data_IF_952338180508
#
_entry.id   IF_952338180508
#
_cell.length_a   1.000
_cell.length_b   1.000
_cell.length_c   1.000
_cell.angle_alpha   90.00
_cell.angle_beta   90.00
_cell.angle_gamma   90.00
#
_symmetry.space_group_name_H-M   'P 1'
#
loop_
_entity.id
_entity.type
_entity.pdbx_description
1 polymer ?
#
# COMPACT_ATOMS: atom_id res chain seq x y z
N UNK A 1 0.70 14.85 5.34
CA UNK A 1 0.69 14.66 4.27
C UNK A 1 0.88 16.61 3.34
N UNK A 2 -0.15 17.25 3.35
CA UNK A 2 -0.25 18.60 2.87
C UNK A 2 0.86 19.83 3.28
N UNK A 3 1.09 19.91 4.96
CA UNK A 3 1.77 20.25 5.88
C UNK A 3 3.57 20.10 5.13
N UNK A 4 4.09 18.78 4.64
CA UNK A 4 5.29 18.28 4.28
C UNK A 4 5.34 19.07 3.13
N UNK A 5 4.05 19.27 2.45
CA UNK A 5 4.62 20.20 0.91
C UNK A 5 4.38 21.79 0.86
N UNK A 6 4.05 22.13 2.12
CA UNK A 6 3.46 23.49 2.42
C UNK A 6 2.50 23.92 2.40
N UNK A 7 1.66 22.84 1.57
CA UNK A 7 0.41 23.03 1.65
C UNK A 7 -1.01 23.73 2.65
N UNK A 8 -2.01 24.38 2.18
CA UNK A 8 -3.15 24.45 3.33
C UNK A 8 -3.51 23.11 3.56
N UNK A 9 -3.64 22.88 5.33
CA UNK A 9 -3.92 21.34 5.83
C UNK A 9 -4.65 21.02 5.49
N UNK A 10 -5.71 21.24 4.62
CA UNK A 10 -7.18 20.89 3.81
C UNK A 10 -6.94 20.18 2.91
N UNK A 11 -6.45 21.03 2.14
CA UNK A 11 -5.98 21.17 0.42
C UNK A 11 -6.61 19.49 -0.60
N UNK A 12 -5.80 17.91 0.26
CA UNK A 12 -6.32 16.99 -0.12
C UNK A 12 -7.35 16.61 0.07
N UNK A 13 -8.43 16.86 1.58
CA UNK A 13 -9.29 16.62 1.80
C UNK A 13 -10.73 17.21 0.77
N UNK A 14 -10.07 18.75 0.75
CA UNK A 14 -10.92 19.31 -0.69
C UNK A 14 -10.93 18.72 -2.01
N UNK A 15 -9.65 18.03 -2.38
CA UNK A 15 -9.98 17.65 -3.62
C UNK A 15 -10.60 16.10 -3.85
N UNK A 16 -10.76 15.42 -2.60
CA UNK A 16 -11.40 13.81 -2.84
C UNK A 16 -12.54 14.01 -1.97
N UNK A 17 -13.13 15.21 -1.54
CA UNK A 17 -14.68 15.58 -1.59
C UNK A 17 -15.10 15.18 -0.30
N UNK A 18 -15.70 15.55 0.83
CA UNK A 18 -16.68 14.82 1.68
C UNK A 18 -17.21 13.21 1.35
N UNK A 19 -17.60 13.37 0.00
CA UNK A 19 -17.85 11.37 -0.20
C UNK A 19 -16.99 10.64 -0.58
N UNK A 20 -15.42 10.64 -0.39
CA UNK A 20 -14.25 10.34 -0.75
C UNK A 20 -14.67 8.73 -0.72
N UNK A 21 -14.41 7.41 -1.78
CA UNK A 21 -14.99 6.42 -1.58
C UNK A 21 -14.08 5.72 -0.63
N UNK A 22 -15.09 5.14 0.41
CA UNK A 22 -13.82 4.29 1.15
C UNK A 22 -13.92 2.44 0.77
N UNK A 23 -12.86 1.50 0.99
CA UNK A 23 -13.05 0.14 0.73
C UNK A 23 -12.77 -0.40 1.23
N UNK A 24 -12.93 -1.87 2.30
CA UNK A 24 -12.22 -2.60 3.31
C UNK A 24 -12.07 -4.41 1.82
N UNK A 25 -10.66 -4.54 2.26
CA UNK A 25 -10.38 -5.73 1.27
C UNK A 25 -9.85 -6.59 2.20
N UNK A 26 -10.34 -7.81 2.49
CA UNK A 26 -10.08 -9.03 3.28
C UNK A 26 -8.97 -9.85 2.25
N UNK A 27 -7.83 -10.44 2.72
CA UNK A 27 -7.03 -11.23 1.82
C UNK A 27 -6.37 -12.44 3.11
N UNK A 28 -6.72 -13.78 1.90
CA UNK A 28 -6.05 -14.88 2.87
C UNK A 28 -5.67 -15.71 1.82
N UNK A 29 -4.46 -15.98 2.23
CA UNK A 29 -2.92 -16.64 1.78
C UNK A 29 -2.72 -18.01 2.16
N UNK A 30 -3.57 -18.79 2.19
CA UNK A 30 -2.87 -20.00 2.44
C UNK A 30 -1.49 -20.99 2.47
N UNK A 31 -1.27 -21.63 3.21
CA UNK A 31 0.26 -22.18 2.88
C UNK A 31 0.23 -22.73 1.19
N UNK A 32 1.23 -22.70 0.54
CA UNK A 32 1.26 -22.91 -1.22
C UNK A 32 2.36 -24.05 -1.02
N UNK A 33 2.27 -25.45 -1.65
CA UNK A 33 3.29 -26.50 -1.88
C UNK A 33 4.26 -25.94 -2.96
N UNK A 34 3.75 -24.80 -3.90
CA UNK A 34 4.96 -24.40 -4.55
C UNK A 34 5.00 -23.27 -4.39
N UNK A 35 5.89 -22.49 -4.02
CA UNK A 35 5.58 -20.85 -3.42
C UNK A 35 6.38 -20.39 -4.05
N UNK A 36 7.95 -20.77 -5.25
CA UNK A 36 8.12 -20.49 -6.22
C UNK A 36 7.54 -20.64 -7.22
N UNK A 37 6.42 -20.42 -7.32
CA UNK A 37 5.81 -21.00 -9.17
C UNK A 37 4.43 -20.23 -9.30
N UNK A 38 4.03 -19.91 -7.94
CA UNK A 38 2.58 -19.10 -7.86
C UNK A 38 2.99 -17.63 -6.55
N UNK A 39 2.05 -16.48 -7.17
CA UNK A 39 2.46 -15.60 -6.09
C UNK A 39 1.16 -15.37 -5.38
N UNK A 40 1.18 -14.79 -4.21
CA UNK A 40 -0.31 -14.84 -3.42
C UNK A 40 -1.07 -13.90 -4.01
N UNK A 41 -0.27 -12.73 -4.06
CA UNK A 41 -0.94 -11.31 -5.25
C UNK A 41 0.18 -11.34 -6.23
N UNK A 42 -0.20 -11.08 -7.86
CA UNK A 42 0.46 -9.91 -9.07
C UNK A 42 1.24 -8.85 -8.51
N UNK A 43 2.02 -8.29 -9.21
CA UNK A 43 2.77 -7.10 -9.07
C UNK A 43 1.40 -5.67 -9.59
N UNK A 44 1.45 -5.16 -8.43
CA UNK A 44 0.42 -3.95 -8.46
C UNK A 44 0.90 -2.35 -7.77
N UNK A 45 0.36 -1.49 -8.14
CA UNK A 45 0.24 -0.08 -7.32
C UNK A 45 -1.61 -0.07 -6.87
N UNK A 46 -1.66 0.76 -5.83
CA UNK A 46 -3.36 0.98 -5.14
C UNK A 46 -3.64 1.82 -5.87
N UNK A 47 -4.67 1.80 -6.51
CA UNK A 47 -5.07 3.36 -7.09
C UNK A 47 -5.94 4.08 -6.22
N UNK A 48 -5.87 3.87 -4.98
CA UNK A 48 -6.87 4.56 -4.09
C UNK A 48 -5.83 6.13 -3.40
N UNK A 49 -5.72 6.96 -2.69
CA UNK A 49 -5.38 8.05 -1.93
C UNK A 49 -4.21 7.04 -0.97
N UNK A 50 -5.02 6.88 -0.16
CA UNK A 50 -4.12 5.88 1.18
C UNK A 50 -5.01 4.76 1.13
N UNK A 51 -3.64 3.39 1.57
CA UNK A 51 -4.33 2.38 2.16
C UNK A 51 -4.24 2.42 3.09
N UNK A 52 -4.91 2.01 4.58
CA UNK A 52 -4.23 0.96 5.71
C UNK A 52 -4.18 -0.47 5.47
N UNK A 53 -3.23 -1.11 5.95
CA UNK A 53 -3.08 -2.32 5.52
C UNK A 53 -2.88 -3.19 6.98
N UNK A 54 -3.92 -3.43 8.08
CA UNK A 54 -3.53 -4.56 8.79
C UNK A 54 -2.84 -5.94 8.41
N UNK A 55 -1.45 -6.52 8.96
CA UNK A 55 -0.68 -7.56 8.03
C UNK A 55 -1.33 -8.68 9.19
N UNK A 56 -1.10 -9.61 8.94
CA UNK A 56 -1.20 -11.04 10.12
C UNK A 56 0.07 -10.70 11.01
N UNK A 57 0.30 -11.04 12.31
CA UNK A 57 1.16 -10.84 13.57
C UNK A 57 2.08 -11.79 13.36
N UNK A 58 2.20 -13.12 12.14
CA UNK A 58 3.34 -14.33 12.51
C UNK A 58 3.60 -14.51 11.09
N UNK A 59 2.90 -14.06 9.83
CA UNK A 59 3.26 -14.30 8.22
C UNK A 59 3.52 -12.83 7.65
N UNK A 60 5.14 -12.81 7.00
CA UNK A 60 5.65 -12.64 6.05
C UNK A 60 5.10 -12.97 4.51
N UNK A 61 4.71 -11.51 3.98
CA UNK A 61 4.41 -11.81 2.33
C UNK A 61 4.49 -10.92 1.37
N UNK A 62 3.96 -9.33 2.08
CA UNK A 62 4.06 -8.03 1.23
C UNK A 62 5.21 -7.67 1.17
N UNK A 63 5.66 -7.63 -0.05
CA UNK A 63 6.96 -7.00 -0.47
C UNK A 63 6.51 -5.29 -1.57
N UNK A 64 7.74 -4.47 -1.20
CA UNK A 64 7.66 -3.13 -2.01
C UNK A 64 8.38 -3.37 -2.93
N UNK A 65 8.38 -2.66 -4.36
CA UNK A 65 9.46 -2.60 -5.30
C UNK A 65 10.45 -1.12 -5.12
N UNK A 66 11.65 -1.17 -4.79
CA UNK A 66 12.26 -0.19 -5.16
C UNK A 66 13.55 -0.28 -5.62
N UNK A 67 14.52 0.57 -6.48
CA UNK A 67 15.61 1.19 -6.87
C UNK A 67 15.62 -0.45 -7.66
N UNK A 68 14.84 -1.21 -8.23
CA UNK A 68 14.22 -2.58 -9.01
C UNK A 68 14.66 -3.33 -7.97
N UNK A 69 14.74 -3.09 -7.01
CA UNK A 69 14.81 -4.61 -5.56
C UNK A 69 13.41 -4.41 -4.61
N UNK A 70 12.82 -6.15 -4.31
CA UNK A 70 12.00 -6.01 -3.58
C UNK A 70 12.36 -5.96 -2.54
N UNK A 71 12.12 -5.30 -1.53
CA UNK A 71 12.17 -4.96 -0.10
C UNK A 71 10.89 -5.86 0.54
N UNK A 72 10.42 -6.69 1.63
CA UNK A 72 9.97 -7.14 2.19
C UNK A 72 9.19 -5.91 3.30
N UNK A 73 7.90 -5.67 3.72
CA UNK A 73 7.18 -4.69 4.67
C UNK A 73 7.51 -5.51 6.22
N UNK A 74 8.12 -4.92 6.87
CA UNK A 74 8.30 -6.05 8.11
C UNK A 74 6.75 -6.31 8.91
N UNK A 75 6.59 -7.19 9.47
CA UNK A 75 5.53 -7.67 10.49
C UNK A 75 5.78 -7.06 11.45
N UNK A 76 5.28 -6.33 12.29
CA UNK A 76 5.78 -5.48 13.65
C UNK A 76 4.04 -5.55 14.22
N UNK A 77 4.20 -5.96 15.35
CA UNK A 77 2.40 -6.58 16.05
C UNK A 77 1.78 -5.20 16.45
N UNK A 78 0.79 -5.15 16.61
CA UNK A 78 -0.06 -4.06 16.68
C UNK A 78 0.01 -2.42 15.49
N UNK A 79 1.10 -2.88 14.80
CA UNK A 79 1.38 -1.84 13.28
C UNK A 79 0.35 -2.15 12.31
N UNK A 80 0.13 -0.87 11.66
CA UNK A 80 -0.69 -0.70 10.53
C UNK A 80 0.29 -0.44 9.26
N UNK A 81 0.34 -0.98 8.24
CA UNK A 81 1.22 -0.23 7.01
C UNK A 81 0.47 0.66 6.43
N UNK A 82 1.26 1.65 6.17
CA UNK A 82 0.24 2.93 5.47
C UNK A 82 1.11 2.99 3.93
N UNK A 83 0.08 2.74 3.04
CA UNK A 83 0.96 2.57 1.58
C UNK A 83 0.14 3.71 0.90
N UNK A 84 1.21 4.76 -0.04
CA UNK A 84 0.41 5.56 -1.02
C UNK A 84 0.04 5.01 -1.85
N UNK A 85 -1.08 5.73 -2.97
CA UNK A 85 -1.58 5.13 -3.63
C UNK A 85 -1.86 6.00 -5.14
N UNK A 86 -2.03 5.93 -6.33
CA UNK A 86 -2.06 6.65 -7.11
C UNK A 86 -2.47 7.89 -7.54
N UNK A 87 -3.66 8.62 -6.84
CA UNK A 87 -4.09 9.07 -6.60
C UNK A 87 -3.16 10.66 -5.73
N UNK A 88 -3.25 9.95 -4.43
CA UNK A 88 -1.54 10.78 -3.50
C UNK A 88 -0.69 11.32 -4.45
N UNK A 89 -0.01 10.13 -5.60
CA UNK A 89 0.84 10.97 -6.54
C UNK A 89 0.46 11.68 -7.71
N UNK A 90 -0.53 11.73 -8.07
CA UNK A 90 -1.38 12.39 -8.86
C UNK A 90 -1.62 13.87 -8.19
N UNK A 91 -1.98 13.55 -7.12
CA UNK A 91 -2.05 15.20 -5.94
C UNK A 91 -1.15 16.12 -5.50
N UNK A 92 -0.33 14.96 -5.31
CA UNK A 92 1.44 16.14 -4.82
C UNK A 92 2.14 16.28 -6.06
N UNK A 93 1.48 16.16 -7.45
CA UNK A 93 2.68 16.38 -8.37
C UNK A 93 3.46 15.12 -8.26
N UNK A 94 3.47 13.76 -8.08
CA UNK A 94 4.55 13.12 -8.01
C UNK A 94 5.78 13.26 -6.73
N UNK A 95 5.73 13.96 -6.07
CA UNK A 95 6.36 14.19 -4.48
C UNK A 95 6.75 12.62 -3.83
N UNK A 96 4.39 12.32 -3.95
CA UNK A 96 4.69 10.84 -2.74
C UNK A 96 4.15 9.85 -4.10
N UNK A 97 5.24 9.05 -4.17
CA UNK A 97 5.63 8.05 -5.13
C UNK A 97 4.69 6.85 -4.37
N UNK A 98 3.32 5.99 -5.58
CA UNK A 98 2.99 4.88 -5.44
C UNK A 98 3.38 3.80 -5.62
N UNK A 99 4.06 3.14 -4.55
CA UNK A 99 5.00 1.75 -4.53
C UNK A 99 4.32 0.60 -5.33
N UNK A 100 5.34 0.21 -6.53
CA UNK A 100 4.21 -1.31 -6.69
C UNK A 100 4.41 -2.54 -5.53
N UNK A 101 3.62 -3.23 -5.86
CA UNK A 101 3.65 -3.94 -3.95
C UNK A 101 3.42 -5.41 -4.94
N UNK A 102 3.70 -6.37 -4.15
CA UNK A 102 3.61 -7.62 -4.19
C UNK A 102 3.06 -8.63 -2.51
N UNK A 103 2.41 -9.70 -3.20
CA UNK A 103 2.62 -10.88 -1.61
C UNK A 103 2.73 -12.29 -2.28
N UNK A 104 4.03 -12.75 -2.04
CA UNK A 104 4.81 -13.68 -1.95
C UNK A 104 3.80 -14.97 -1.19
N UNK A 105 4.04 -16.03 -1.97
CA UNK A 105 3.14 -17.46 -1.11
C UNK A 105 4.24 -18.14 -0.08
N UNK A 106 4.45 -18.47 1.21
CA UNK A 106 4.78 -19.28 1.92
C UNK A 106 4.31 -20.33 2.28
#
# INVERSE_FOLDING_TARGET
MASSLRLEENCFLEQYGEKAKQYARFHFYPICPRPNLVLGCKPYADGMAITLLSQDESVEGLQFLKDDQWFKAPVIPEAVVINIGDQAEISSNGVFKSPVQIVVTG
#
